data_IF_530442636978
#
_entry.id   IF_530442636978
#
_cell.length_a   1.000
_cell.length_b   1.000
_cell.length_c   1.000
_cell.angle_alpha   90.00
_cell.angle_beta   90.00
_cell.angle_gamma   90.00
#
_symmetry.space_group_name_H-M   'P 1'
#
loop_
_entity.id
_entity.type
_entity.pdbx_description
1 polymer ?
#
# COMPACT_ATOMS: atom_id res chain seq x y z
N UNK A 1 -5.95 14.54 14.20
CA UNK A 1 -7.35 13.40 13.32
C UNK A 1 -7.22 13.92 11.78
N UNK A 2 -6.43 12.57 11.33
CA UNK A 2 -6.12 12.61 10.12
C UNK A 2 -6.79 11.70 9.14
N UNK A 3 -7.68 12.26 7.75
CA UNK A 3 -7.86 11.43 6.62
C UNK A 3 -6.63 11.27 5.51
N UNK A 4 -6.28 10.07 5.24
CA UNK A 4 -5.32 10.36 4.51
C UNK A 4 -6.21 9.28 2.74
N UNK A 5 -6.30 9.55 1.84
CA UNK A 5 -6.20 9.07 0.76
C UNK A 5 -5.57 8.56 -0.13
N UNK A 6 -5.30 7.30 -0.11
CA UNK A 6 -4.22 5.93 -0.52
C UNK A 6 -4.13 5.66 -2.09
N UNK A 7 -2.94 5.98 -2.43
CA UNK A 7 -2.89 5.44 -3.91
C UNK A 7 -1.98 3.41 -3.79
N UNK A 8 -2.38 3.10 -4.58
CA UNK A 8 -1.96 1.64 -4.80
C UNK A 8 -0.29 1.57 -4.42
N UNK A 9 0.27 2.49 -4.77
CA UNK A 9 1.94 2.27 -4.32
C UNK A 9 2.32 2.73 -3.50
N UNK A 10 1.26 3.74 -2.41
CA UNK A 10 1.89 3.09 -0.79
C UNK A 10 1.05 2.48 -0.15
N UNK A 11 0.12 1.69 -0.76
CA UNK A 11 -0.61 0.57 -0.14
C UNK A 11 0.62 -0.71 -0.22
N UNK A 12 1.00 -1.11 -1.29
CA UNK A 12 1.86 -1.99 -1.76
C UNK A 12 2.97 -1.94 -0.44
N UNK A 13 3.77 -0.43 -0.03
CA UNK A 13 4.90 -0.52 0.61
C UNK A 13 4.44 -1.09 1.75
N UNK A 14 2.87 -0.95 2.48
CA UNK A 14 2.52 -1.12 3.67
C UNK A 14 2.18 -2.52 4.34
N UNK A 15 2.49 -3.51 3.12
CA UNK A 15 2.51 -4.58 2.62
C UNK A 15 3.10 -5.88 2.35
N UNK A 16 4.30 -5.03 1.93
CA UNK A 16 5.55 -5.59 1.38
C UNK A 16 7.02 -4.63 1.27
N UNK A 17 7.58 -5.04 2.15
CA UNK A 17 9.30 -3.86 2.58
C UNK A 17 9.66 -3.14 0.84
N UNK A 18 9.64 -2.31 0.72
CA UNK A 18 10.11 -1.55 -0.16
C UNK A 18 10.94 0.07 0.35
N UNK A 19 11.98 0.46 -0.89
CA UNK A 19 11.79 2.27 0.31
C UNK A 19 11.14 2.67 0.31
N UNK A 20 10.81 4.06 1.77
CA UNK A 20 10.16 4.65 2.67
C UNK A 20 9.09 3.43 3.51
N UNK A 21 8.84 2.09 2.90
CA UNK A 21 7.93 1.22 4.21
C UNK A 21 7.85 1.74 5.26
N UNK A 22 9.07 1.82 6.19
CA UNK A 22 8.47 2.43 7.71
C UNK A 22 7.99 3.48 7.47
N UNK A 23 8.00 4.63 6.88
CA UNK A 23 7.33 6.03 6.91
C UNK A 23 5.77 6.36 6.77
N UNK A 24 5.56 5.15 5.46
CA UNK A 24 4.44 4.98 5.18
C UNK A 24 3.55 4.02 5.85
N UNK A 25 4.02 3.27 6.75
CA UNK A 25 3.74 2.59 7.82
C UNK A 25 3.20 2.92 9.31
N UNK A 26 4.16 4.03 9.29
CA UNK A 26 4.00 4.98 10.17
C UNK A 26 2.51 6.10 9.82
N UNK A 27 2.54 6.15 8.92
CA UNK A 27 1.41 7.50 8.64
C UNK A 27 0.31 6.63 8.56
N UNK A 28 0.12 5.58 8.04
CA UNK A 28 -1.42 4.52 7.28
C UNK A 28 -1.85 4.13 9.51
N UNK A 29 -0.41 3.85 10.30
CA UNK A 29 -1.20 3.38 11.43
C UNK A 29 -1.79 4.58 12.37
N UNK A 30 -1.35 5.42 11.83
CA UNK A 30 -1.51 7.07 12.80
C UNK A 30 -2.94 7.95 11.82
N UNK A 31 -3.19 7.20 10.92
CA UNK A 31 -4.47 8.02 10.03
C UNK A 31 -5.80 7.19 10.69
N UNK A 32 -6.67 8.21 10.98
CA UNK A 32 -8.06 7.92 11.34
C UNK A 32 -8.86 7.13 10.97
N UNK A 33 -8.26 7.71 9.69
CA UNK A 33 -9.63 7.13 8.15
C UNK A 33 -8.60 7.02 6.91
N UNK A 34 -8.76 5.49 6.27
CA UNK A 34 -8.17 5.77 5.21
C UNK A 34 -9.42 5.04 3.82
N UNK A 35 -8.88 5.94 2.84
CA UNK A 35 -9.45 6.01 2.09
C UNK A 35 -8.82 5.42 0.94
N UNK A 36 -9.42 4.53 -0.14
CA UNK A 36 -9.19 3.57 -1.07
C UNK A 36 -9.81 3.93 -2.21
N UNK A 37 -9.24 3.78 -3.47
CA UNK A 37 -10.46 3.66 -4.46
C UNK A 37 -10.86 2.14 -4.52
N UNK A 38 -11.93 1.69 -5.42
CA UNK A 38 -12.06 0.44 -6.08
C UNK A 38 -11.17 -0.44 -7.06
N UNK A 39 -10.26 0.39 -7.91
CA UNK A 39 -9.39 0.50 -8.70
C UNK A 39 -7.64 -0.07 -7.48
N UNK A 40 -7.62 0.64 -6.70
CA UNK A 40 -6.66 0.15 -5.65
C UNK A 40 -6.52 -0.88 -5.26
N UNK A 41 -7.92 -1.79 -5.15
CA UNK A 41 -8.41 -2.92 -5.10
C UNK A 41 -7.63 -4.21 -6.22
N UNK A 42 -7.75 -3.66 -7.05
CA UNK A 42 -7.38 -4.35 -8.26
C UNK A 42 -5.87 -4.34 -8.60
N UNK A 43 -5.50 -3.36 -8.53
CA UNK A 43 -4.00 -2.71 -8.23
C UNK A 43 -3.15 -3.34 -7.77
N UNK A 44 -3.46 -3.27 -6.53
CA UNK A 44 -2.82 -4.33 -5.37
C UNK A 44 -2.50 -5.83 -5.47
N UNK A 45 -3.63 -6.32 -6.15
CA UNK A 45 -3.90 -7.57 -6.48
C UNK A 45 -2.93 -7.96 -7.65
N UNK A 46 -2.90 -7.29 -8.49
CA UNK A 46 -2.06 -7.57 -9.49
C UNK A 46 -0.44 -7.12 -9.17
N UNK A 47 -0.33 -6.14 -8.03
CA UNK A 47 1.10 -5.88 -8.27
C UNK A 47 2.00 -6.91 -7.37
N UNK A 48 0.55 -7.48 -6.09
CA UNK A 48 1.68 -8.48 -5.50
C UNK A 48 1.70 -9.67 -6.23
N UNK A 49 0.68 -10.18 -6.98
CA UNK A 49 1.24 -11.25 -8.05
C UNK A 49 1.95 -11.30 -8.75
N UNK A 50 2.22 -10.18 -9.49
CA UNK A 50 3.51 -9.71 -10.05
C UNK A 50 5.17 -9.66 -9.27
N UNK A 51 5.36 -9.81 -8.11
CA UNK A 51 6.20 -9.73 -7.33
C UNK A 51 6.14 -11.27 -7.40
N UNK A 52 5.35 -11.97 -6.55
CA UNK A 52 5.32 -13.80 -6.58
C UNK A 52 5.64 -14.07 -7.86
N UNK A 53 5.05 -13.78 -9.13
CA UNK A 53 5.48 -14.33 -10.34
C UNK A 53 7.26 -14.27 -10.81
N UNK A 54 7.68 -13.25 -10.30
CA UNK A 54 8.64 -12.87 -11.02
C UNK A 54 9.78 -12.75 -9.75
N UNK A 55 9.38 -13.70 -8.45
CA UNK A 55 10.56 -13.95 -7.80
C UNK A 55 10.93 -12.61 -6.68
N UNK A 56 10.17 -11.54 -6.45
CA UNK A 56 10.59 -10.20 -6.35
C UNK A 56 9.99 -10.18 -4.27
N UNK A 57 9.65 -11.42 -4.34
CA UNK A 57 9.20 -11.38 -2.45
C UNK A 57 10.25 -11.83 -2.09
#
# INVERSE_FOLDING_TARGET
MSSLFVDTSSLVKFYYPEPDSDRIETLLLGAEHIYITNLTIVEIASALARKVRTGNI
#
